data_IF_506373962351
#
_entry.id   IF_506373962351
#
_cell.length_a   1.000
_cell.length_b   1.000
_cell.length_c   1.000
_cell.angle_alpha   90.00
_cell.angle_beta   90.00
_cell.angle_gamma   90.00
#
_symmetry.space_group_name_H-M   'P 1'
#
loop_
_entity.id
_entity.type
_entity.pdbx_description
1 polymer ?
#
# COMPACT_ATOMS: atom_id res chain seq x y z
N UNK A 1 27.21 2.66 12.61
CA UNK A 1 26.02 2.34 11.37
C UNK A 1 25.54 1.64 11.88
N UNK A 2 24.22 1.77 11.88
CA UNK A 2 23.35 1.39 12.63
C UNK A 2 21.85 0.91 11.14
N UNK A 3 22.50 -0.55 10.77
CA UNK A 3 21.70 -0.55 9.23
C UNK A 3 20.42 -0.73 9.29
N UNK A 4 19.51 -0.30 10.15
CA UNK A 4 17.88 -0.05 10.66
C UNK A 4 17.61 1.16 10.72
N UNK A 5 18.73 1.60 11.07
CA UNK A 5 18.27 3.30 11.20
C UNK A 5 18.63 4.43 9.81
N UNK A 6 19.46 3.59 8.77
CA UNK A 6 19.95 4.25 7.62
C UNK A 6 19.43 3.50 6.65
N UNK A 7 18.41 2.19 6.82
CA UNK A 7 16.99 1.84 6.35
C UNK A 7 16.25 2.68 6.46
N UNK A 8 15.55 2.69 7.64
CA UNK A 8 14.96 3.75 7.71
C UNK A 8 14.51 4.90 7.25
N UNK A 9 15.92 5.67 7.07
CA UNK A 9 15.96 6.74 6.85
C UNK A 9 15.99 7.13 4.88
N UNK A 10 16.06 6.52 4.46
CA UNK A 10 15.55 5.93 2.55
C UNK A 10 14.20 5.27 2.75
N UNK A 11 13.38 5.08 3.96
CA UNK A 11 12.17 4.65 3.65
C UNK A 11 11.69 3.12 3.79
N UNK A 12 13.20 2.71 4.34
CA UNK A 12 13.59 0.91 3.81
C UNK A 12 12.98 0.50 5.33
N UNK A 13 12.26 -0.70 5.25
CA UNK A 13 11.91 -0.97 6.77
C UNK A 13 13.04 -2.35 7.24
N UNK A 14 13.21 -3.36 5.97
CA UNK A 14 13.77 -4.10 5.86
C UNK A 14 14.40 -4.26 5.03
N UNK A 15 16.11 -4.95 4.77
CA UNK A 15 17.02 -5.05 3.78
C UNK A 15 16.16 -5.60 2.73
N UNK A 16 15.30 -6.80 2.35
CA UNK A 16 14.80 -7.56 1.35
C UNK A 16 13.37 -6.81 1.03
N UNK A 17 13.29 -5.65 1.25
CA UNK A 17 12.66 -4.39 0.33
C UNK A 17 13.60 -4.06 -0.51
N UNK A 18 14.88 -3.80 -0.68
CA UNK A 18 15.99 -2.89 -1.56
C UNK A 18 15.99 -4.11 -2.85
N UNK A 19 15.30 -5.35 -2.84
CA UNK A 19 15.47 -5.97 -3.97
C UNK A 19 14.26 -5.81 -5.04
N UNK A 20 13.18 -5.59 -4.28
CA UNK A 20 12.15 -4.67 -4.77
C UNK A 20 11.96 -3.57 -5.79
N UNK A 21 13.41 -2.37 -5.51
CA UNK A 21 13.64 -1.10 -6.17
C UNK A 21 14.39 -2.02 -7.39
N UNK A 22 15.34 -2.73 -7.49
CA UNK A 22 15.20 -3.63 -8.89
C UNK A 22 14.77 -3.09 -10.09
N UNK A 23 14.59 -2.50 -11.02
CA UNK A 23 14.77 -2.47 -12.18
C UNK A 23 14.65 -3.13 -13.06
N UNK A 24 16.03 -2.82 -13.62
CA UNK A 24 16.85 -3.49 -14.80
C UNK A 24 18.34 -3.03 -14.23
N UNK A 25 19.24 -4.54 -14.99
CA UNK A 25 20.57 -4.44 -15.28
C UNK A 25 21.07 -3.74 -17.05
N UNK A 26 22.31 -4.03 -17.04
CA UNK A 26 23.17 -3.61 -18.07
C UNK A 26 22.46 -4.07 -19.05
N UNK A 27 22.26 -5.77 -19.21
CA UNK A 27 21.65 -6.11 -20.11
C UNK A 27 20.54 -5.95 -20.67
N UNK A 28 19.78 -5.56 -19.87
CA UNK A 28 18.51 -5.18 -19.94
C UNK A 28 18.18 -3.41 -20.81
N UNK A 29 19.21 -3.12 -20.28
CA UNK A 29 19.15 -1.32 -20.34
C UNK A 29 19.88 -1.17 -21.90
N UNK A 30 21.02 -2.26 -22.51
CA UNK A 30 21.51 -2.58 -24.02
C UNK A 30 20.20 -2.77 -24.93
N UNK A 31 19.45 -3.87 -24.19
CA UNK A 31 18.05 -4.54 -24.92
C UNK A 31 17.14 -3.26 -25.62
N UNK A 32 16.62 -2.25 -24.55
CA UNK A 32 15.90 -1.74 -24.48
C UNK A 32 16.16 -0.54 -25.11
N UNK A 33 17.60 -0.54 -25.13
CA UNK A 33 18.37 1.14 -26.00
C UNK A 33 18.68 1.20 -27.38
N UNK A 34 18.63 -0.19 -27.44
CA UNK A 34 19.55 -0.53 -29.07
C UNK A 34 19.32 0.23 -29.97
N UNK A 35 18.03 1.04 -30.08
CA UNK A 35 17.94 1.27 -31.08
C UNK A 35 17.48 2.43 -31.09
N UNK A 36 17.69 3.14 -29.80
CA UNK A 36 17.48 4.49 -29.73
C UNK A 36 18.18 5.62 -30.16
N UNK A 37 17.96 6.21 -30.62
CA UNK A 37 18.36 7.43 -31.24
C UNK A 37 18.62 8.54 -30.80
N UNK A 38 20.13 8.92 -30.57
CA UNK A 38 20.86 10.05 -29.90
C UNK A 38 19.53 10.74 -29.93
N UNK A 39 19.90 11.57 -28.63
CA UNK A 39 18.85 12.83 -27.98
C UNK A 39 19.40 14.22 -28.62
N UNK A 40 18.70 14.22 -29.62
CA UNK A 40 19.15 15.80 -30.14
C UNK A 40 18.07 17.27 -29.70
N UNK A 41 17.48 16.75 -28.43
CA UNK A 41 17.15 17.77 -27.84
C UNK A 41 18.03 18.23 -26.96
N UNK A 42 18.43 19.76 -26.91
CA UNK A 42 19.43 20.72 -26.35
C UNK A 42 18.54 21.60 -25.31
N UNK A 43 17.37 20.95 -25.04
CA UNK A 43 16.14 21.85 -23.92
C UNK A 43 15.93 20.55 -22.90
N UNK A 44 16.88 19.87 -22.33
CA UNK A 44 16.50 19.57 -21.27
C UNK A 44 15.54 19.85 -19.87
N UNK A 45 14.36 19.45 -19.56
CA UNK A 45 13.21 20.19 -18.78
C UNK A 45 12.83 21.17 -19.05
N UNK A 46 12.04 21.59 -20.37
CA UNK A 46 10.78 22.65 -20.84
C UNK A 46 9.77 22.17 -19.83
N UNK A 47 9.78 22.66 -18.54
CA UNK A 47 8.18 22.64 -17.92
C UNK A 47 7.39 23.63 -19.19
N UNK A 48 6.92 22.70 -20.08
CA UNK A 48 6.03 22.89 -20.79
C UNK A 48 4.58 22.88 -19.59
N UNK A 49 3.21 23.03 -20.31
CA UNK A 49 2.16 22.33 -19.78
C UNK A 49 2.62 20.42 -19.46
N UNK A 50 1.58 20.21 -18.33
CA UNK A 50 1.38 18.88 -17.97
C UNK A 50 1.33 18.13 -19.31
N UNK A 51 2.55 17.55 -20.04
CA UNK A 51 2.52 16.94 -21.13
C UNK A 51 1.28 16.11 -20.97
N UNK A 52 0.56 15.54 -21.80
CA UNK A 52 -0.87 14.85 -22.38
C UNK A 52 -0.02 13.16 -21.27
N UNK A 53 -0.64 12.76 -20.25
CA UNK A 53 -0.07 11.34 -20.70
C UNK A 53 -0.14 10.28 -21.61
N UNK A 54 0.84 9.20 -22.12
CA UNK A 54 1.31 8.94 -23.05
C UNK A 54 1.28 7.21 -22.70
N UNK A 55 0.04 6.71 -23.32
CA UNK A 55 -0.66 5.40 -22.89
C UNK A 55 0.87 4.44 -22.77
N UNK A 56 2.07 4.71 -24.02
CA UNK A 56 2.90 3.89 -24.34
C UNK A 56 3.90 3.64 -23.28
N UNK A 57 4.20 5.06 -22.82
CA UNK A 57 4.73 4.86 -21.31
C UNK A 57 4.43 4.16 -19.96
N UNK A 58 3.31 4.32 -19.77
CA UNK A 58 2.60 3.59 -18.96
C UNK A 58 2.52 2.14 -18.78
N UNK A 59 1.87 1.64 -20.33
CA UNK A 59 2.45 -0.15 -21.13
C UNK A 59 3.39 -0.35 -20.51
N UNK A 60 4.88 0.41 -21.13
CA UNK A 60 6.07 0.15 -20.71
C UNK A 60 6.77 -0.04 -19.13
N UNK A 61 6.52 1.00 -18.51
CA UNK A 61 6.90 0.78 -17.24
C UNK A 61 5.94 -0.58 -16.56
N UNK A 62 4.93 -0.37 -16.96
CA UNK A 62 4.16 -1.78 -16.53
C UNK A 62 4.73 -2.93 -16.37
N UNK A 63 5.46 -2.99 -17.70
CA UNK A 63 6.25 -4.21 -17.74
C UNK A 63 7.20 -4.80 -16.65
N UNK A 64 7.84 -3.41 -16.33
CA UNK A 64 8.83 -3.56 -15.48
C UNK A 64 8.40 -3.21 -13.70
N UNK A 65 7.27 -3.39 -14.19
CA UNK A 65 6.33 -3.10 -12.29
C UNK A 65 5.74 -4.37 -11.97
N UNK A 66 5.24 -5.57 -12.67
CA UNK A 66 4.54 -6.69 -12.51
C UNK A 66 5.63 -7.43 -11.85
N UNK A 67 5.12 -8.23 -10.65
CA UNK A 67 5.45 -8.53 -9.46
C UNK A 67 6.28 -9.42 -9.69
N UNK A 68 5.64 -10.67 -10.72
CA UNK A 68 6.93 -12.12 -11.24
C UNK A 68 7.51 -11.86 -11.63
N UNK A 69 7.41 -10.92 -12.75
CA UNK A 69 8.24 -10.35 -13.87
C UNK A 69 9.89 -9.65 -13.64
N UNK A 70 9.59 -8.56 -12.27
CA UNK A 70 10.70 -8.19 -11.80
C UNK A 70 10.85 -8.95 -10.56
N UNK A 71 10.93 -9.73 -9.88
CA UNK A 71 10.79 -10.52 -9.05
C UNK A 71 12.20 -11.62 -10.02
N UNK A 72 11.59 -12.17 -11.51
CA UNK A 72 12.06 -13.28 -11.67
C UNK A 72 13.37 -12.59 -12.73
N UNK A 73 13.19 -11.14 -13.26
CA UNK A 73 14.71 -9.99 -13.37
C UNK A 73 15.86 -10.15 -12.36
N UNK A 74 15.16 -9.72 -11.28
CA UNK A 74 16.24 -9.39 -10.14
C UNK A 74 16.67 -10.71 -9.82
N UNK A 75 16.08 -12.21 -9.87
CA UNK A 75 16.99 -13.52 -9.66
C UNK A 75 18.21 -13.69 -10.47
N UNK A 76 17.54 -13.27 -12.03
CA UNK A 76 18.26 -13.60 -13.14
C UNK A 76 19.20 -12.62 -13.38
N UNK A 77 19.55 -11.07 -12.65
CA UNK A 77 20.55 -10.43 -13.13
C UNK A 77 21.67 -11.05 -12.70
N UNK A 78 22.91 -10.96 -13.61
CA UNK A 78 24.07 -10.91 -13.57
C UNK A 78 24.66 -10.19 -12.08
N UNK A 79 23.70 -8.93 -11.79
CA UNK A 79 24.67 -8.03 -11.80
C UNK A 79 24.54 -7.92 -10.26
N UNK A 80 22.85 -8.33 -9.88
CA UNK A 80 22.15 -9.14 -8.61
C UNK A 80 23.23 -10.08 -8.17
N UNK A 81 23.28 -11.11 -8.83
CA UNK A 81 24.32 -12.34 -8.14
C UNK A 81 25.73 -11.93 -8.08
N UNK A 82 26.62 -10.68 -8.45
CA UNK A 82 27.66 -10.20 -8.09
C UNK A 82 27.63 -8.99 -6.96
N UNK A 83 26.45 -8.17 -6.38
CA UNK A 83 26.57 -7.56 -5.58
C UNK A 83 25.21 -7.57 -4.10
N UNK A 84 24.72 -8.47 -4.53
CA UNK A 84 23.70 -8.59 -3.16
C UNK A 84 24.04 -9.39 -2.56
N UNK A 85 24.19 -9.91 -1.25
CA UNK A 85 24.21 -10.89 -0.61
C UNK A 85 23.08 -12.09 -0.54
N UNK A 86 23.85 -13.41 -0.66
CA UNK A 86 23.13 -14.72 -0.58
C UNK A 86 21.84 -15.06 0.12
N UNK A 87 21.82 -14.23 1.02
CA UNK A 87 21.00 -14.33 1.88
C UNK A 87 19.83 -13.35 1.69
N UNK A 88 19.94 -12.60 1.03
CA UNK A 88 18.76 -11.60 0.54
C UNK A 88 18.26 -12.20 -1.04
N UNK A 89 18.96 -12.30 -1.96
CA UNK A 89 18.64 -13.22 -3.08
C UNK A 89 17.64 -14.87 -2.69
N UNK A 90 18.29 -15.00 -1.73
CA UNK A 90 17.32 -16.76 -1.55
C UNK A 90 16.24 -16.33 -0.49
N UNK A 91 15.71 -15.16 0.00
CA UNK A 91 14.58 -15.18 0.89
C UNK A 91 13.33 -14.82 0.14
N UNK A 92 12.26 -15.09 1.15
CA UNK A 92 11.18 -15.15 0.21
C UNK A 92 10.65 -13.09 -0.54
N UNK A 93 11.28 -13.11 -1.18
CA UNK A 93 11.02 -11.74 -1.93
C UNK A 93 9.18 -11.27 -2.77
N UNK A 94 8.55 -12.26 -2.85
CA UNK A 94 7.51 -12.15 -3.61
C UNK A 94 6.68 -11.02 -2.94
N UNK A 95 6.28 -11.07 -1.92
CA UNK A 95 5.90 -10.12 -1.02
C UNK A 95 6.28 -8.28 -1.60
N UNK A 96 7.27 -8.25 -1.35
CA UNK A 96 8.17 -6.88 -1.45
C UNK A 96 7.76 -6.58 -3.10
N UNK A 97 7.96 -7.32 -4.40
CA UNK A 97 7.47 -6.56 -5.21
C UNK A 97 5.83 -6.43 -5.67
N UNK A 98 5.67 -7.71 -5.09
CA UNK A 98 3.86 -7.10 -4.93
C UNK A 98 3.45 -5.80 -4.30
N UNK A 99 3.99 -5.98 -3.57
CA UNK A 99 3.84 -4.21 -2.87
C UNK A 99 4.28 -2.99 -3.89
N UNK A 100 5.52 -3.36 -4.23
CA UNK A 100 5.66 -2.44 -5.06
C UNK A 100 4.88 -2.30 -6.70
N UNK A 101 4.36 -3.49 -7.14
CA UNK A 101 2.97 -3.06 -8.20
C UNK A 101 2.33 -2.96 -7.65
N UNK A 102 1.69 -3.01 -6.26
CA UNK A 102 0.19 -2.86 -6.16
C UNK A 102 0.67 -0.73 -5.94
N UNK A 103 1.75 -0.34 -5.08
CA UNK A 103 2.37 1.04 -5.45
C UNK A 103 1.83 1.68 -6.71
N UNK A 104 2.81 1.30 -7.84
CA UNK A 104 2.76 1.93 -8.84
C UNK A 104 1.15 1.49 -9.49
N UNK A 105 0.55 1.08 -9.40
CA UNK A 105 -0.46 0.89 -9.82
C UNK A 105 -1.88 1.70 -9.07
N UNK A 106 -1.78 1.71 -7.61
CA UNK A 106 -2.54 2.75 -7.07
C UNK A 106 -2.05 4.16 -7.57
N UNK A 107 -1.22 4.07 -7.82
CA UNK A 107 -0.71 5.87 -7.94
C UNK A 107 -1.17 6.53 -9.31
N UNK A 108 -1.04 5.37 -10.54
CA UNK A 108 -1.03 5.29 -11.91
C UNK A 108 -2.24 5.14 -11.71
N UNK A 109 -2.94 3.97 -11.76
CA UNK A 109 -4.08 3.41 -12.26
C UNK A 109 -5.03 3.76 -11.62
N UNK A 110 -5.39 4.07 -10.28
CA UNK A 110 -5.93 4.80 -9.66
C UNK A 110 -7.08 3.89 -8.99
N UNK A 111 -5.97 2.30 -8.60
CA UNK A 111 -6.86 1.42 -7.79
C UNK A 111 -7.39 1.76 -6.72
N UNK A 112 -8.15 0.68 -6.24
CA UNK A 112 -8.92 1.00 -5.23
C UNK A 112 -7.88 0.67 -3.95
N UNK A 113 -7.87 1.44 -2.92
CA UNK A 113 -6.84 1.56 -1.79
C UNK A 113 -6.43 0.45 -1.01
N UNK A 114 -8.27 -0.61 -0.73
CA UNK A 114 -8.12 -1.41 -0.04
C UNK A 114 -8.25 -2.18 -0.43
N UNK A 115 -7.83 -2.75 -1.78
CA UNK A 115 -7.11 -3.79 -2.47
C UNK A 115 -5.59 -3.50 -2.04
N UNK A 116 -5.06 -1.99 -2.33
CA UNK A 116 -3.53 -2.50 -1.75
C UNK A 116 -3.20 -2.70 -0.26
N UNK A 117 -3.99 -2.14 0.77
CA UNK A 117 -4.41 -2.59 1.92
C UNK A 117 -4.14 -3.87 2.30
N UNK A 118 -4.64 -4.66 1.83
CA UNK A 118 -5.40 -6.14 2.08
C UNK A 118 -3.75 -6.52 1.25
N UNK A 119 -3.68 -6.13 0.69
CA UNK A 119 -2.20 -7.02 0.37
C UNK A 119 -0.83 -6.88 1.02
N UNK A 120 -1.09 -5.49 1.33
CA UNK A 120 0.33 -5.12 2.72
C UNK A 120 -0.09 -5.64 4.21
N UNK A 121 -0.93 -5.94 4.48
CA UNK A 121 -1.64 -6.44 5.68
C UNK A 121 -1.39 -8.41 5.79
N UNK A 122 -1.21 -8.99 4.51
CA UNK A 122 -1.27 -10.40 4.19
C UNK A 122 -0.30 -10.38 3.66
N UNK A 123 0.35 -10.01 2.91
CA UNK A 123 1.48 -10.22 2.29
C UNK A 123 2.60 -9.43 3.17
N UNK A 124 3.03 -8.93 4.01
CA UNK A 124 4.05 -8.65 4.91
C UNK A 124 3.59 -8.22 6.07
N UNK A 125 4.98 -7.79 7.06
CA UNK A 125 4.96 -7.36 8.34
C UNK A 125 5.52 -5.80 8.06
N UNK A 126 5.16 -4.90 7.07
CA UNK A 126 5.56 -3.35 6.70
C UNK A 126 4.74 -2.82 7.02
N UNK A 127 5.22 -1.81 7.53
CA UNK A 127 4.22 -0.70 8.60
C UNK A 127 3.98 0.24 7.73
N UNK A 128 4.70 1.37 7.31
CA UNK A 128 4.85 2.37 6.39
C UNK A 128 4.37 2.35 5.22
N UNK A 129 4.02 1.20 4.29
CA UNK A 129 3.12 1.09 3.29
C UNK A 129 1.23 0.83 3.87
N UNK A 130 1.29 0.63 5.08
CA UNK A 130 -0.15 0.07 5.47
C UNK A 130 -0.27 1.77 5.93
N UNK A 131 0.68 2.53 6.64
CA UNK A 131 0.22 4.04 7.32
C UNK A 131 0.23 4.30 5.93
N UNK A 132 0.53 4.81 4.49
CA UNK A 132 0.88 5.62 3.77
C UNK A 132 -0.79 5.04 3.00
N UNK A 133 -1.31 4.04 2.86
CA UNK A 133 -2.79 3.50 2.36
C UNK A 133 -4.01 4.24 3.48
N UNK A 134 -3.57 4.49 4.66
CA UNK A 134 -4.48 4.83 5.97
C UNK A 134 -4.03 6.54 5.85
N UNK A 135 -3.91 6.90 4.93
CA UNK A 135 -3.52 8.47 4.49
C UNK A 135 -2.32 9.20 6.00
N UNK A 136 -1.71 8.71 6.04
CA UNK A 136 -0.51 8.64 7.86
C UNK A 136 0.55 8.67 7.15
N UNK A 137 1.58 8.65 8.34
CA UNK A 137 2.98 8.09 8.68
C UNK A 137 3.47 8.40 9.94
N UNK A 138 4.59 7.38 9.96
CA UNK A 138 5.34 7.10 11.25
C UNK A 138 5.45 8.75 12.23
N UNK A 139 5.26 9.65 11.47
CA UNK A 139 5.74 11.43 12.01
C UNK A 139 4.14 11.66 12.54
N UNK A 140 3.76 11.40 11.94
CA UNK A 140 1.80 12.25 12.19
C UNK A 140 1.38 10.75 13.66
N UNK A 141 2.07 9.38 13.38
CA UNK A 141 1.84 8.48 14.49
C UNK A 141 2.21 9.09 15.60
N UNK A 142 3.41 9.73 15.50
CA UNK A 142 4.39 9.84 16.83
C UNK A 142 3.43 11.04 17.28
N UNK A 143 3.27 11.93 16.60
CA UNK A 143 2.29 13.23 17.08
C UNK A 143 1.22 12.95 17.74
N UNK A 144 0.29 12.09 16.85
CA UNK A 144 -0.99 11.53 17.48
C UNK A 144 -0.97 10.78 19.07
N UNK A 145 0.31 9.65 18.97
CA UNK A 145 0.26 8.99 20.14
C UNK A 145 0.78 10.18 21.33
N UNK A 146 1.60 11.45 20.63
CA UNK A 146 1.95 12.24 22.04
C UNK A 146 0.72 13.31 22.49
N UNK A 147 -0.38 13.25 21.54
CA UNK A 147 -1.26 14.16 21.73
C UNK A 147 -2.12 13.63 22.58
N UNK A 148 -2.37 12.13 22.45
CA UNK A 148 -2.92 11.20 23.29
C UNK A 148 -2.87 11.13 24.85
N UNK A 149 -1.30 11.32 24.98
CA UNK A 149 -0.94 11.44 26.14
C UNK A 149 -1.46 11.48 27.45
N UNK A 150 -1.77 10.69 28.32
CA UNK A 150 -1.85 11.03 29.50
C UNK A 150 -3.77 11.44 29.37
N UNK A 151 -4.08 11.85 28.41
CA UNK A 151 -5.71 11.41 27.98
C UNK A 151 -6.79 10.42 28.41
N UNK A 152 -7.67 10.06 29.16
CA UNK A 152 -8.32 9.12 29.64
C UNK A 152 -9.44 8.74 28.14
N UNK A 153 -9.45 9.47 27.18
CA UNK A 153 -9.63 9.41 26.22
C UNK A 153 -9.36 10.31 24.93
N UNK A 154 -8.81 9.98 23.87
CA UNK A 154 -7.86 10.35 22.86
C UNK A 154 -8.74 11.69 22.26
N UNK A 155 -8.11 13.14 21.94
CA UNK A 155 -9.05 13.82 20.91
C UNK A 155 -9.70 12.98 18.95
N UNK A 156 -10.57 13.30 18.59
CA UNK A 156 -11.07 12.66 17.40
C UNK A 156 -10.03 13.06 16.36
N UNK A 157 -9.25 13.81 16.61
CA UNK A 157 -8.56 14.76 15.12
C UNK A 157 -7.69 13.72 15.45
N UNK A 158 -7.10 12.83 16.45
CA UNK A 158 -5.88 12.00 16.22
C UNK A 158 -6.57 10.57 16.11
N UNK A 159 -7.50 10.26 16.19
CA UNK A 159 -8.30 8.91 15.85
C UNK A 159 -7.49 8.08 14.54
N UNK A 160 -7.74 9.00 13.41
CA UNK A 160 -6.81 8.47 12.12
C UNK A 160 -6.13 8.00 12.48
N UNK A 161 -4.94 8.83 12.86
CA UNK A 161 -3.47 8.00 12.95
C UNK A 161 -2.99 7.09 13.84
N UNK A 162 -3.90 7.37 15.12
CA UNK A 162 -4.61 5.99 15.53
C UNK A 162 -4.56 4.63 14.92
N UNK A 163 -5.65 5.19 14.89
CA UNK A 163 -6.13 3.65 13.69
C UNK A 163 -5.31 3.02 13.06
N UNK A 164 -4.65 4.33 11.98
CA UNK A 164 -3.51 4.15 11.12
C UNK A 164 -2.23 3.34 11.54
N UNK A 165 -2.10 3.46 12.97
CA UNK A 165 -1.17 2.77 13.96
C UNK A 165 -1.65 1.26 14.33
N UNK A 166 -2.63 1.19 14.55
CA UNK A 166 -2.87 -0.02 14.96
C UNK A 166 -3.31 -1.33 14.30
N UNK A 167 -3.62 -0.59 13.11
CA UNK A 167 -3.99 -1.51 11.45
C UNK A 167 -2.59 -1.72 11.26
N UNK A 168 -1.49 -1.07 11.06
CA UNK A 168 -0.23 -1.47 10.48
C UNK A 168 0.13 -2.40 11.92
N UNK A 169 -0.15 -2.21 13.06
CA UNK A 169 0.64 -3.35 14.11
C UNK A 169 -0.34 -4.87 14.18
N UNK A 170 -1.14 -4.72 12.95
CA UNK A 170 -2.30 -5.80 12.95
C UNK A 170 -2.51 -5.81 14.45
N UNK A 171 -3.18 -4.90 15.23
CA UNK A 171 -4.15 -4.69 16.45
C UNK A 171 -5.60 -4.23 15.94
N UNK A 172 -6.13 -5.23 15.06
CA UNK A 172 -7.41 -5.17 14.64
C UNK A 172 -8.47 -4.83 15.74
N UNK A 173 -8.58 -5.69 16.48
CA UNK A 173 -9.38 -5.43 17.74
C UNK A 173 -8.94 -3.69 18.42
N UNK A 174 -8.09 -3.42 18.71
CA UNK A 174 -7.82 -1.96 18.93
C UNK A 174 -7.68 -0.81 18.06
N UNK A 175 -8.06 -1.24 16.62
CA UNK A 175 -8.60 -0.41 15.17
C UNK A 175 -10.06 -0.55 15.40
N UNK A 176 -10.69 -1.54 15.40
CA UNK A 176 -11.92 -1.56 15.27
C UNK A 176 -12.57 -0.32 16.73
N UNK A 177 -12.08 -0.80 17.90
CA UNK A 177 -12.82 0.50 18.95
C UNK A 177 -12.23 1.48 18.94
N UNK A 178 -11.24 2.14 18.48
CA UNK A 178 -10.91 3.34 17.91
C UNK A 178 -12.15 3.68 16.72
N UNK A 179 -12.09 3.25 15.29
CA UNK A 179 -13.36 3.44 14.65
C UNK A 179 -14.83 3.90 15.10
N UNK A 180 -14.85 3.08 16.10
CA UNK A 180 -15.99 3.03 16.60
C UNK A 180 -16.24 4.23 17.56
N UNK A 181 -15.29 3.97 18.52
CA UNK A 181 -15.17 5.64 19.20
C UNK A 181 -14.87 7.03 17.75
N UNK A 182 -14.51 6.94 17.33
CA UNK A 182 -14.89 8.18 16.32
C UNK A 182 -16.12 8.31 15.61
N UNK A 183 -16.87 7.18 15.05
CA UNK A 183 -17.84 6.95 14.88
C UNK A 183 -19.21 7.51 15.62
N UNK A 184 -18.61 7.22 17.17
CA UNK A 184 -19.63 7.54 18.32
C UNK A 184 -19.70 8.97 18.65
N UNK A 185 -18.57 9.57 18.03
CA UNK A 185 -17.97 11.42 18.25
C UNK A 185 -18.13 12.22 17.24
N UNK A 186 -18.32 11.52 15.86
CA UNK A 186 -18.46 12.48 14.54
C UNK A 186 -18.92 11.59 13.61
N UNK A 187 -19.26 12.47 12.66
CA UNK A 187 -19.94 12.11 11.17
C UNK A 187 -18.77 11.08 10.95
N UNK A 188 -18.85 9.59 10.57
CA UNK A 188 -18.39 8.90 9.97
C UNK A 188 -17.44 9.45 8.21
N UNK A 189 -16.46 9.07 7.90
CA UNK A 189 -16.12 9.38 6.94
C UNK A 189 -16.44 8.15 5.54
N UNK A 190 -16.89 7.73 4.74
CA UNK A 190 -17.11 6.53 3.82
C UNK A 190 -15.77 5.60 4.37
N UNK A 191 -14.50 6.08 4.23
CA UNK A 191 -13.29 5.03 4.33
C UNK A 191 -13.30 4.62 5.78
N UNK A 192 -13.77 4.88 6.21
CA UNK A 192 -13.70 5.16 8.26
C UNK A 192 -14.69 3.28 8.25
N UNK A 193 -16.32 3.66 7.38
CA UNK A 193 -16.72 2.79 7.26
C UNK A 193 -16.56 1.16 6.52
N UNK A 194 -15.90 1.89 5.41
CA UNK A 194 -15.16 0.90 4.67
C UNK A 194 -14.52 -0.21 5.51
N UNK A 195 -12.91 0.71 5.74
CA UNK A 195 -12.25 -0.07 6.91
C UNK A 195 -12.89 -0.84 7.97
N UNK A 196 -13.83 -0.22 8.79
CA UNK A 196 -14.09 -1.11 10.14
C UNK A 196 -15.30 -1.87 9.43
N UNK A 197 -15.80 -1.98 8.44
CA UNK A 197 -16.45 -3.16 7.95
C UNK A 197 -15.28 -4.33 7.38
N UNK A 198 -14.39 -3.77 6.80
CA UNK A 198 -13.03 -5.25 6.15
C UNK A 198 -12.39 -5.38 7.49
N UNK A 199 -12.68 -5.10 8.45
CA UNK A 199 -11.81 -5.00 9.86
C UNK A 199 -12.68 -5.99 10.40
N UNK A 200 -13.61 -5.87 10.85
CA UNK A 200 -14.83 -6.73 11.47
C UNK A 200 -14.63 -8.38 10.76
N UNK A 201 -14.59 -8.36 9.67
CA UNK A 201 -14.40 -9.73 8.40
C UNK A 201 -13.45 -10.27 9.23
N UNK A 202 -12.54 -9.45 8.99
CA UNK A 202 -10.77 -10.25 9.47
C UNK A 202 -10.70 -10.82 10.86
N UNK A 203 -11.49 -10.14 12.00
CA UNK A 203 -11.48 -10.59 12.98
C UNK A 203 -12.86 -11.56 13.63
N UNK A 204 -13.36 -12.24 12.26
CA UNK A 204 -14.02 -13.04 12.44
C UNK A 204 -15.71 -12.12 12.76
N UNK A 205 -16.13 -11.24 12.80
CA UNK A 205 -16.97 -10.58 13.17
C UNK A 205 -18.21 -10.12 12.25
N UNK A 206 -18.41 -11.02 11.52
CA UNK A 206 -19.17 -11.23 10.02
C UNK A 206 -20.87 -10.03 10.38
N UNK A 207 -21.32 -10.67 11.11
CA UNK A 207 -22.81 -10.10 11.59
C UNK A 207 -22.46 -8.56 12.06
N UNK A 208 -21.43 -8.16 12.53
CA UNK A 208 -21.11 -6.48 12.76
C UNK A 208 -20.61 -5.80 11.63
N UNK A 209 -20.08 -6.25 10.70
CA UNK A 209 -19.29 -6.11 9.04
C UNK A 209 -21.31 -5.92 8.79
N UNK A 210 -21.72 -6.99 8.39
CA UNK A 210 -23.22 -6.74 7.69
C UNK A 210 -24.41 -5.60 8.47
N UNK A 211 -24.06 -5.63 9.64
CA UNK A 211 -24.81 -4.64 10.05
C UNK A 211 -24.49 -2.55 10.20
N UNK A 212 -23.37 -3.04 10.17
CA UNK A 212 -22.58 -1.47 9.37
C UNK A 212 -22.70 -1.11 8.20
N UNK A 213 -22.51 -2.21 7.42
CA UNK A 213 -22.64 -2.09 5.77
C UNK A 213 -24.19 -1.95 5.41
N UNK A 214 -25.19 -2.21 5.77
CA UNK A 214 -26.75 -2.26 5.76
C UNK A 214 -27.16 -0.66 6.28
N UNK A 215 -26.06 -0.13 7.13
CA UNK A 215 -26.74 1.08 7.54
C UNK A 215 -25.88 2.20 7.02
N UNK A 216 -25.21 2.13 6.18
CA UNK A 216 -24.29 3.13 5.17
C UNK A 216 -25.13 3.29 4.08
N UNK A 217 -24.97 4.69 3.51
CA UNK A 217 -25.69 5.03 2.28
C UNK A 217 -24.81 5.38 1.23
N UNK A 218 -23.19 5.31 0.94
CA UNK A 218 -22.45 5.33 0.40
C UNK A 218 -22.02 3.89 -0.12
N UNK A 219 -23.04 3.31 -1.15
CA UNK A 219 -22.58 1.60 -0.96
C UNK A 219 -22.24 1.24 -2.71
N UNK A 220 -22.02 2.49 -3.32
CA UNK A 220 -21.74 1.77 -4.44
C UNK A 220 -20.32 2.93 -5.46
N UNK A 221 -19.64 3.21 -4.56
CA UNK A 221 -18.54 3.29 -5.05
C UNK A 221 -17.57 2.34 -5.75
N UNK A 222 -16.57 2.67 -6.86
CA UNK A 222 -15.90 1.75 -7.74
C UNK A 222 -15.07 0.46 -6.80
N UNK A 223 -14.45 1.47 -5.75
CA UNK A 223 -13.81 0.48 -4.52
C UNK A 223 -15.06 -0.51 -3.76
N UNK A 224 -16.35 -0.05 -3.24
CA UNK A 224 -16.93 -0.58 -2.90
C UNK A 224 -17.55 -2.02 -3.20
N UNK A 225 -17.50 -2.38 -4.33
CA UNK A 225 -17.79 -3.47 -5.69
C UNK A 225 -16.93 -4.77 -5.41
N UNK A 226 -15.22 -4.07 -4.98
CA UNK A 226 -14.03 -5.00 -4.47
C UNK A 226 -14.90 -5.34 -3.50
N UNK A 227 -14.33 -4.33 -2.31
CA UNK A 227 -15.03 -4.80 -0.90
C UNK A 227 -15.87 -5.85 -0.24
N UNK A 228 -17.01 -5.31 -1.54
CA UNK A 228 -17.77 -6.77 -1.28
C UNK A 228 -17.56 -7.88 -2.08
N UNK A 229 -17.46 -7.58 -3.16
CA UNK A 229 -17.52 -9.39 -3.55
C UNK A 229 -15.93 -9.83 -3.04
N UNK A 230 -14.90 -9.27 -2.61
CA UNK A 230 -13.99 -9.84 -1.65
C UNK A 230 -14.61 -10.73 -0.87
N UNK A 231 -15.64 -9.74 0.64
CA UNK A 231 -15.79 -10.43 1.74
C UNK A 231 -16.85 -11.36 1.96
N UNK A 232 -17.26 -10.87 0.02
CA UNK A 232 -18.47 -12.24 0.39
C UNK A 232 -18.03 -13.65 -0.05
N UNK A 233 -16.85 -13.32 -0.73
CA UNK A 233 -16.25 -14.70 -1.39
C UNK A 233 -15.04 -15.17 -0.30
N UNK A 234 -14.25 -14.58 0.87
CA UNK A 234 -13.61 -15.12 1.56
C UNK A 234 -14.20 -15.21 3.23
N UNK A 235 -15.04 -14.66 3.61
CA UNK A 235 -15.96 -14.37 4.58
C UNK A 235 -17.46 -14.76 4.95
N UNK A 236 -17.89 -14.95 4.09
CA UNK A 236 -19.64 -15.60 3.70
C UNK A 236 -20.10 -14.12 3.87
N UNK A 237 -19.96 -12.99 3.81
CA UNK A 237 -19.96 -11.87 4.00
C UNK A 237 -21.58 -11.70 3.21
N UNK A 238 -22.31 -10.78 3.52
CA UNK A 238 -23.69 -10.70 2.56
C UNK A 238 -23.57 -9.01 2.45
N UNK A 239 -23.81 -8.36 0.95
CA UNK A 239 -23.67 -7.80 0.49
C UNK A 239 -24.65 -6.69 0.90
N UNK A 240 -25.06 -5.50 1.35
CA UNK A 240 -26.14 -4.54 1.52
C UNK A 240 -27.03 -4.81 -0.02
N UNK A 241 -27.95 -5.42 0.31
CA UNK A 241 -29.07 -5.17 -0.85
C UNK A 241 -29.05 -3.59 -1.61
N UNK A 242 -29.37 -3.52 -3.11
CA UNK A 242 -29.54 -2.29 -3.56
C UNK A 242 -31.23 -1.84 -3.35
#
# INVERSE_FOLDING_TARGET
INTRDDLARIGVEVPQQLASLFIMDSAEINRITSDAKPLTDFYPKRLGDEAAEDPAIHAFTGTYMRANDAARRFVTSSLIQQTFPDEITNAQLEPFFAIREMRYRTLIEGINWLEALDVNLRGSQLREPVLEYLDSNSFRVALAKRAADDLQQPPVEVLSDLTADAVAARNYQKAIQLLESKRARSTPASDDIYLLTYLYCLTGEVASAEGIANSWQDRNRPYAKWLWGKLQTEYGFHPPND
#
